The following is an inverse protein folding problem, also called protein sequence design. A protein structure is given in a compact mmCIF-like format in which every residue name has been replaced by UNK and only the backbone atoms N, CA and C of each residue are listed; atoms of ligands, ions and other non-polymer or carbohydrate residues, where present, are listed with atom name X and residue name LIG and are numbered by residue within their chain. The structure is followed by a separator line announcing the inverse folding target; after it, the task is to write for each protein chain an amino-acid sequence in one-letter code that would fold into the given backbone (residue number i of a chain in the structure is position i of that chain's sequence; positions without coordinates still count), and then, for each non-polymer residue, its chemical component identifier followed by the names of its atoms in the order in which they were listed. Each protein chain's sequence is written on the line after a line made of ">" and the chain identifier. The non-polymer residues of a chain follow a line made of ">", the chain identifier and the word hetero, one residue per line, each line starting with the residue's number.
data_IF_718930430667
#
_entry.id   IF_718930430667
#
_cell.length_a   1.000
_cell.length_b   1.000
_cell.length_c   1.000
_cell.angle_alpha   90.00
_cell.angle_beta   90.00
_cell.angle_gamma   90.00
#
_symmetry.space_group_name_H-M   'P 1'
#
loop_
_entity.id
_entity.type
_entity.pdbx_description
1 polymer ?
#
# COMPACT_ATOMS: atom_id res chain seq x y z
N UNK A 1 -7.55 -17.81 -15.10
CA UNK A 1 -7.64 -16.15 -15.81
C UNK A 1 -5.71 -15.99 -16.38
N UNK A 2 -5.97 -15.32 -17.26
CA UNK A 2 -4.50 -14.69 -17.57
C UNK A 2 -3.99 -13.47 -16.74
N UNK A 3 -3.61 -13.46 -16.15
CA UNK A 3 -3.23 -12.27 -15.57
C UNK A 3 -2.19 -11.68 -16.20
N UNK A 4 -2.18 -9.63 -16.54
CA UNK A 4 -1.92 -9.09 -17.53
C UNK A 4 -0.57 -8.49 -16.94
N UNK A 5 -0.45 -8.80 -15.76
CA UNK A 5 0.97 -8.48 -14.84
C UNK A 5 1.49 -9.29 -13.90
N UNK A 6 2.90 -9.40 -13.59
CA UNK A 6 3.49 -9.89 -12.70
C UNK A 6 3.03 -9.60 -11.12
N UNK A 7 2.71 -8.38 -11.08
CA UNK A 7 2.27 -7.01 -10.30
C UNK A 7 1.27 -6.64 -10.16
N UNK A 8 0.39 -6.14 -9.00
CA UNK A 8 -0.39 -5.21 -9.02
C UNK A 8 0.05 -4.05 -7.48
N UNK A 9 0.67 -2.70 -7.60
CA UNK A 9 0.68 -2.57 -6.67
C UNK A 9 -0.67 -0.82 -6.01
N UNK A 10 -0.85 -1.76 -5.07
CA UNK A 10 -2.56 -0.80 -4.77
C UNK A 10 -2.18 -0.08 -3.68
N UNK A 11 -1.77 1.66 -3.69
CA UNK A 11 -1.74 2.56 -3.22
C UNK A 11 -2.77 3.40 -2.41
N UNK A 12 -3.66 3.17 -1.71
CA UNK A 12 -4.75 3.89 -0.54
C UNK A 12 -4.13 5.61 -0.46
N UNK A 13 -4.39 6.41 -0.39
CA UNK A 13 -4.36 7.50 -0.54
C UNK A 13 -5.21 8.14 -0.05
N UNK A 14 -4.95 9.84 1.23
CA UNK A 14 -5.59 10.63 1.23
C UNK A 14 -4.44 12.08 1.80
N UNK A 15 -4.25 12.99 1.04
CA UNK A 15 -3.99 14.54 1.31
C UNK A 15 -2.05 13.73 1.23
N UNK A 16 -1.88 13.21 0.03
CA UNK A 16 -0.40 12.45 0.04
C UNK A 16 0.04 13.59 -1.23
N UNK A 17 -0.15 14.58 -2.18
CA UNK A 17 0.45 15.01 -3.34
C UNK A 17 2.08 15.06 -3.20
N UNK A 18 2.80 15.86 -2.15
CA UNK A 18 4.03 15.86 -2.19
C UNK A 18 4.99 14.08 -2.44
N UNK A 19 4.21 13.34 -1.88
CA UNK A 19 4.71 11.89 -1.57
C UNK A 19 4.82 11.12 -2.90
N UNK A 20 3.74 11.17 -3.49
CA UNK A 20 3.58 10.50 -5.02
C UNK A 20 4.58 9.99 -6.14
N UNK A 21 5.10 11.62 -6.23
CA UNK A 21 6.01 11.41 -7.65
C UNK A 21 7.14 10.53 -6.83
N UNK A 22 7.91 10.76 -5.81
CA UNK A 22 9.23 9.84 -5.34
C UNK A 22 8.68 8.79 -5.14
N UNK A 23 7.57 8.32 -4.46
CA UNK A 23 7.00 6.83 -4.79
C UNK A 23 7.30 6.08 -5.50
N UNK A 24 6.21 6.98 -6.75
CA UNK A 24 6.12 6.44 -8.21
C UNK A 24 7.36 5.97 -8.61
N UNK A 25 8.32 7.04 -9.08
CA UNK A 25 9.86 6.71 -9.45
C UNK A 25 10.36 5.83 -8.89
N UNK A 26 10.50 5.82 -7.29
CA UNK A 26 10.88 4.16 -6.68
C UNK A 26 10.49 2.90 -6.77
N UNK A 27 9.17 2.94 -7.11
CA UNK A 27 8.50 1.86 -7.30
C UNK A 27 8.69 1.33 -9.01
N UNK A 28 8.73 2.45 -10.06
CA UNK A 28 8.97 2.07 -11.38
C UNK A 28 10.18 1.69 -11.53
N UNK A 29 11.91 2.49 -10.70
CA UNK A 29 13.41 2.28 -10.68
C UNK A 29 13.15 0.46 -10.25
N UNK A 30 12.94 0.01 -9.30
CA UNK A 30 12.28 -1.43 -8.80
C UNK A 30 11.76 -2.66 -9.71
N UNK A 31 10.40 -1.91 -10.22
CA UNK A 31 10.12 -2.91 -11.56
C UNK A 31 11.17 -3.36 -12.75
N UNK A 32 11.63 -2.26 -12.80
CA UNK A 32 12.50 -1.81 -14.14
C UNK A 32 13.62 -3.02 -14.02
N UNK A 33 14.42 -2.64 -12.54
CA UNK A 33 15.39 -3.89 -12.21
C UNK A 33 15.33 -5.14 -12.06
N UNK A 34 14.20 -5.16 -12.00
CA UNK A 34 13.79 -6.80 -11.50
C UNK A 34 13.12 -7.28 -13.41
N UNK A 35 12.64 -6.58 -13.85
CA UNK A 35 12.08 -6.74 -14.94
C UNK A 35 10.60 -7.17 -15.19
N UNK A 36 9.78 -6.75 -14.04
CA UNK A 36 8.65 -7.19 -13.56
C UNK A 36 7.73 -6.36 -14.62
N UNK A 37 6.54 -7.03 -15.22
CA UNK A 37 5.43 -6.33 -15.69
C UNK A 37 4.70 -6.00 -14.07
N UNK A 38 4.07 -4.82 -14.69
CA UNK A 38 3.46 -4.46 -13.36
C UNK A 38 2.16 -2.95 -13.79
N UNK A 39 1.38 -3.13 -12.63
CA UNK A 39 0.71 -1.66 -12.73
C UNK A 39 0.75 -1.06 -11.33
N UNK A 40 0.63 0.44 -11.23
CA UNK A 40 0.12 0.74 -9.40
C UNK A 40 -0.90 1.35 -10.43
N UNK A 41 -1.93 1.21 -8.76
CA UNK A 41 -3.53 1.54 -8.57
C UNK A 41 -3.40 2.96 -7.64
N UNK A 42 -3.28 4.25 -7.68
CA UNK A 42 -3.67 5.09 -6.99
C UNK A 42 -5.05 5.08 -6.55
N UNK A 43 -5.47 5.04 -5.22
CA UNK A 43 -6.63 5.18 -4.63
C UNK A 43 -7.07 6.39 -4.03
N UNK A 44 -7.58 7.62 -4.44
CA UNK A 44 -7.38 8.39 -3.65
C UNK A 44 -8.62 8.64 -3.01
N UNK A 45 -8.91 8.41 -1.79
CA UNK A 45 -9.94 8.54 -0.79
C UNK A 45 -10.59 9.97 -0.76
N UNK A 46 -10.98 10.79 -1.44
CA UNK A 46 -11.16 11.82 -1.38
C UNK A 46 -10.59 12.89 -0.60
N UNK A 47 -9.21 13.09 -1.09
CA UNK A 47 -8.36 13.91 -0.67
C UNK A 47 -8.53 15.48 -1.16
N UNK A 48 -8.43 16.09 -0.44
CA UNK A 48 -8.60 17.70 -0.71
C UNK A 48 -7.49 18.73 -1.07
N UNK A 49 -5.95 18.18 -1.22
CA UNK A 49 -5.16 18.45 -1.83
C UNK A 49 -5.17 18.03 -3.32
N UNK A 50 -4.01 18.64 -4.08
CA UNK A 50 -3.22 18.33 -5.37
C UNK A 50 -3.52 16.63 -5.58
N UNK A 51 -2.80 15.72 -4.87
CA UNK A 51 -3.22 14.36 -5.02
C UNK A 51 -3.84 14.37 -6.20
N UNK A 52 -5.00 13.99 -6.51
CA UNK A 52 -5.39 13.68 -7.87
C UNK A 52 -4.90 14.53 -9.14
N UNK A 53 -4.40 15.66 -8.85
CA UNK A 53 -3.93 16.12 -10.17
C UNK A 53 -2.64 15.67 -10.26
N UNK A 54 -1.48 15.39 -9.30
CA UNK A 54 -0.28 14.67 -9.40
C UNK A 54 -0.57 13.09 -10.38
N UNK A 55 -2.04 12.20 -9.41
CA UNK A 55 -1.92 10.88 -10.25
C UNK A 55 -2.43 11.07 -11.43
N UNK A 56 -3.29 11.96 -12.30
CA UNK A 56 -3.48 12.53 -13.64
C UNK A 56 -2.09 12.27 -14.45
N UNK A 57 -1.49 13.45 -13.85
CA UNK A 57 -0.18 13.76 -14.79
C UNK A 57 0.94 12.10 -14.58
N UNK A 58 0.85 11.46 -13.20
CA UNK A 58 1.54 10.18 -13.88
C UNK A 58 1.13 9.30 -14.29
N UNK A 59 -0.24 9.12 -14.27
CA UNK A 59 -0.80 8.10 -15.44
C UNK A 59 -0.85 8.33 -16.66
N UNK A 60 -0.62 9.70 -17.05
CA UNK A 60 -0.43 10.87 -18.36
C UNK A 60 1.26 10.31 -19.06
N UNK A 61 2.16 10.41 -17.79
CA UNK A 61 3.55 10.21 -18.39
C UNK A 61 3.66 8.67 -18.42
N UNK A 62 3.47 7.75 -17.86
CA UNK A 62 3.39 6.13 -17.58
C UNK A 62 2.10 5.30 -17.44
N UNK A 63 1.80 4.38 -18.49
CA UNK A 63 0.60 3.72 -19.01
C UNK A 63 0.25 2.73 -18.06
N UNK A 64 0.99 2.27 -17.00
CA UNK A 64 1.28 1.62 -15.24
C UNK A 64 0.42 1.96 -14.97
N UNK A 65 0.03 3.47 -15.06
CA UNK A 65 -0.10 4.21 -13.31
C UNK A 65 -1.96 3.96 -13.93
N UNK A 66 -2.68 3.85 -13.00
CA UNK A 66 -3.99 3.84 -12.95
C UNK A 66 -4.36 4.86 -11.68
N UNK A 67 -5.86 5.27 -11.79
CA UNK A 67 -6.36 6.34 -10.92
C UNK A 67 -7.71 5.70 -10.43
N UNK A 68 -8.04 5.95 -9.30
CA UNK A 68 -9.12 5.53 -8.38
C UNK A 68 -9.78 6.87 -7.95
N UNK A 69 -11.11 7.87 -7.95
CA UNK A 69 -11.25 8.88 -7.07
C UNK A 69 -12.42 8.71 -6.45
N UNK A 70 -12.57 8.82 -5.11
CA UNK A 70 -13.46 8.94 -4.26
C UNK A 70 -14.05 10.24 -4.40
N UNK A 71 -15.43 10.44 -4.22
CA UNK A 71 -15.97 11.72 -4.29
C UNK A 71 -16.20 12.69 -2.75
N UNK A 72 -15.36 11.83 -1.35
CA UNK A 72 -15.01 12.10 -0.23
C UNK A 72 -14.59 10.91 0.58
N UNK A 73 -13.95 10.99 1.31
CA UNK A 73 -13.36 10.46 2.27
C UNK A 73 -13.80 8.97 3.12
N UNK A 74 -13.85 7.57 2.62
CA UNK A 74 -14.42 6.69 3.21
C UNK A 74 -13.74 5.56 4.19
N UNK A 75 -12.42 5.89 4.12
CA UNK A 75 -11.75 4.90 4.88
C UNK A 75 -10.90 3.75 4.00
N UNK A 76 -9.51 3.90 4.37
CA UNK A 76 -8.30 3.19 4.01
C UNK A 76 -9.34 1.56 3.49
N UNK A 77 -10.10 0.98 4.17
CA UNK A 77 -10.74 -0.41 4.11
C UNK A 77 -11.20 -0.46 2.50
N UNK A 78 -12.43 0.76 2.50
CA UNK A 78 -13.06 0.53 0.79
C UNK A 78 -12.24 0.91 -0.33
N UNK A 79 -11.07 1.71 -0.06
CA UNK A 79 -10.39 1.89 -0.76
C UNK A 79 -9.43 0.99 -1.36
N UNK A 80 -8.82 0.08 -0.36
CA UNK A 80 -7.99 -1.12 -0.56
C UNK A 80 -8.93 -2.14 -1.41
N UNK A 81 -10.51 -2.22 -1.40
CA UNK A 81 -11.27 -3.28 -1.58
C UNK A 81 -11.79 -2.47 -3.37
N UNK A 82 -12.08 -1.54 -3.38
CA UNK A 82 -11.34 -1.00 -4.79
C UNK A 82 -10.58 -1.11 -5.75
N UNK A 83 -8.90 -0.64 -5.09
CA UNK A 83 -7.98 -1.35 -5.56
C UNK A 83 -7.54 -3.23 -5.90
N UNK A 84 -7.73 -3.56 -4.71
CA UNK A 84 -8.34 -5.22 -5.52
C UNK A 84 -8.89 -5.48 -6.45
N UNK A 85 -9.75 -4.76 -6.77
CA UNK A 85 -11.16 -5.48 -7.01
C UNK A 85 -10.37 -4.86 -9.42
N UNK A 86 -9.79 -3.70 -8.94
CA UNK A 86 -9.03 -3.08 -10.28
C UNK A 86 -8.08 -4.19 -10.25
N UNK A 87 -7.26 -4.90 -9.63
CA UNK A 87 -6.45 -5.03 -9.98
C UNK A 87 -6.10 -6.64 -10.50
N UNK A 88 -5.08 -6.36 -12.03
CA UNK A 88 -4.73 -7.48 -13.06
C UNK A 88 -3.35 -8.45 -12.78
N UNK A 89 -2.58 -8.01 -11.94
CA UNK A 89 -1.45 -8.90 -11.47
C UNK A 89 -1.71 -10.15 -11.09
N UNK A 90 -0.36 -10.89 -11.10
CA UNK A 90 -0.57 -12.29 -10.48
C UNK A 90 -0.88 -12.14 -8.68
N UNK A 91 0.74 -11.01 -8.52
CA UNK A 91 0.55 -10.97 -7.03
C UNK A 91 0.06 -9.36 -6.81
N UNK A 92 -0.92 -9.22 -5.72
CA UNK A 92 -0.73 -7.74 -5.33
C UNK A 92 0.02 -7.50 -4.27
N UNK A 93 0.33 -6.05 -4.02
CA UNK A 93 1.18 -5.40 -2.62
C UNK A 93 0.14 -4.29 -2.41
N UNK A 94 0.14 -4.64 -1.49
CA UNK A 94 -0.59 -2.45 -0.87
C UNK A 94 1.29 -2.20 0.00
N UNK A 95 1.31 -0.86 -0.52
CA UNK A 95 1.80 0.38 0.32
C UNK A 95 1.27 1.20 0.47
N UNK A 96 1.41 2.00 1.81
CA UNK A 96 1.31 3.38 1.98
C UNK A 96 1.53 4.25 0.97
N UNK A 97 1.27 5.54 1.27
CA UNK A 97 2.15 6.77 0.24
C UNK A 97 2.86 7.59 1.26
N UNK A 98 2.84 7.10 2.41
CA UNK A 98 3.54 8.03 3.07
C UNK A 98 5.14 7.77 2.91
N UNK A 99 5.64 6.91 1.98
CA UNK A 99 7.45 6.46 2.01
C UNK A 99 7.91 5.40 3.40
N UNK A 100 6.92 5.38 4.11
CA UNK A 100 7.63 4.16 5.13
C UNK A 100 7.79 2.64 4.89
N UNK A 101 6.88 2.23 3.67
CA UNK A 101 7.11 1.56 3.52
C UNK A 101 7.86 1.01 2.16
N UNK A 102 9.04 0.48 1.90
CA UNK A 102 10.07 0.10 0.82
C UNK A 102 9.88 -0.30 -0.06
N UNK A 103 9.51 0.44 -1.56
CA UNK A 103 9.21 -0.75 -2.76
C UNK A 103 10.81 -2.08 -2.61
N UNK A 104 12.29 -1.48 -2.41
CA UNK A 104 13.47 -2.59 -2.59
C UNK A 104 12.54 -3.89 -1.64
N UNK A 105 11.58 -4.25 -1.31
CA UNK A 105 11.50 -5.17 -0.34
C UNK A 105 10.43 -6.22 -1.29
N UNK A 106 9.73 -5.71 -2.82
CA UNK A 106 8.95 -5.92 -3.62
C UNK A 106 9.37 -7.14 -4.29
N UNK A 107 10.41 -7.38 -4.98
CA UNK A 107 11.00 -8.32 -5.30
C UNK A 107 10.91 -10.06 -4.14
N UNK A 108 11.45 -9.74 -2.73
CA UNK A 108 11.47 -10.90 -2.03
C UNK A 108 9.70 -10.86 -1.56
N UNK A 109 9.30 -9.77 -1.33
CA UNK A 109 7.85 -10.67 -1.01
C UNK A 109 7.13 -11.15 -2.32
N UNK A 110 7.42 -10.65 -3.75
CA UNK A 110 6.96 -11.61 -4.95
C UNK A 110 7.57 -12.69 -4.90
N UNK A 111 9.22 -12.94 -4.67
CA UNK A 111 9.40 -14.48 -4.19
C UNK A 111 8.47 -15.28 -3.32
N UNK A 112 8.26 -14.93 -2.15
CA UNK A 112 7.79 -15.58 -1.17
C UNK A 112 6.37 -16.39 -1.48
N UNK A 113 5.62 -15.36 -2.27
CA UNK A 113 4.14 -15.64 -2.83
C UNK A 113 4.20 -17.15 -4.04
N UNK A 114 5.57 -16.76 -5.09
CA UNK A 114 5.58 -17.37 -6.19
C UNK A 114 6.17 -19.03 -5.84
N UNK A 115 7.51 -18.07 -5.51
CA UNK A 115 8.37 -19.99 -5.32
C UNK A 115 7.83 -20.29 -3.64
N UNK A 116 7.77 -19.82 -3.28
CA UNK A 116 8.15 -20.29 -1.07
C UNK A 116 6.41 -20.82 -1.08
N UNK A 117 5.34 -20.70 -1.80
CA UNK A 117 4.21 -21.02 -1.72
C UNK A 117 3.45 -20.67 -0.39
N UNK A 118 3.50 -19.23 -0.29
CA UNK A 118 2.19 -18.52 0.58
C UNK A 118 1.65 -18.04 0.18
N UNK A 119 0.47 -17.68 0.34
CA UNK A 119 -0.89 -17.49 0.58
C UNK A 119 -0.77 -15.68 0.60
N UNK A 120 -0.65 -15.33 1.85
CA UNK A 120 -0.57 -13.77 2.39
C UNK A 120 1.19 -13.54 3.05
N UNK A 121 1.90 -12.19 2.71
CA UNK A 121 2.81 -12.25 2.98
C UNK A 121 2.53 -10.55 4.24
N UNK A 122 2.53 -10.59 5.28
CA UNK A 122 2.54 -9.46 5.54
C UNK A 122 4.05 -8.41 6.28
N UNK A 123 4.42 -7.33 5.50
CA UNK A 123 5.62 -6.83 6.28
C UNK A 123 5.39 -6.65 7.77
N UNK A 124 6.78 -6.42 8.32
CA UNK A 124 6.68 -6.55 9.61
C UNK A 124 8.04 -5.11 10.08
N UNK A 125 7.08 -4.11 10.51
CA UNK A 125 7.76 -2.94 10.66
C UNK A 125 8.66 -3.17 12.41
N UNK A 126 9.74 -2.79 12.32
CA UNK A 126 10.88 -3.30 12.69
C UNK A 126 10.60 -1.83 13.75
N UNK A 127 10.63 -0.75 12.97
CA UNK A 127 11.04 0.19 14.01
C UNK A 127 9.60 1.37 13.49
N UNK A 128 8.46 1.83 14.68
CA UNK A 128 7.78 2.82 13.91
C UNK A 128 8.28 4.10 14.72
N UNK A 129 8.21 5.19 13.49
CA UNK A 129 8.75 6.51 14.08
C UNK A 129 7.43 7.27 14.26
N UNK A 130 6.59 6.63 14.98
CA UNK A 130 4.97 7.29 15.41
C UNK A 130 5.50 8.13 16.35
N UNK A 131 4.57 9.56 16.44
CA UNK A 131 4.82 10.72 17.67
C UNK A 131 4.38 9.55 18.94
N UNK A 132 5.21 10.42 20.20
CA UNK A 132 4.35 9.84 20.97
C UNK A 132 3.16 10.29 21.77
N UNK A 133 2.78 11.03 20.71
CA UNK A 133 0.90 11.42 21.29
C UNK A 133 0.11 10.17 20.61
N UNK A 134 0.30 9.08 19.39
CA UNK A 134 0.28 8.24 19.12
C UNK A 134 0.64 6.77 19.59
N UNK A 135 1.05 7.23 20.35
CA UNK A 135 2.01 5.54 20.95
C UNK A 135 1.62 5.08 22.01
N UNK A 136 1.37 6.54 23.04
CA UNK A 136 0.26 5.94 24.23
C UNK A 136 -0.69 5.65 24.26
N UNK A 137 -1.60 5.75 23.50
CA UNK A 137 -2.98 5.79 23.19
C UNK A 137 -3.09 4.17 22.75
N UNK A 138 -1.93 4.16 21.54
CA UNK A 138 -2.04 2.84 20.66
C UNK A 138 -1.71 1.69 21.93
N UNK A 139 -0.80 1.91 22.47
CA UNK A 139 -0.62 0.93 23.51
C UNK A 139 -1.31 0.71 25.10
N UNK A 140 -1.62 1.62 25.34
CA UNK A 140 -2.97 1.10 26.54
C UNK A 140 -4.36 0.37 25.78
N UNK A 141 -4.78 0.97 24.42
CA UNK A 141 -5.86 0.58 23.86
C UNK A 141 -5.03 -1.58 23.53
N UNK A 142 -4.31 -1.33 23.46
CA UNK A 142 -3.43 -2.85 23.25
C UNK A 142 -3.39 -3.84 24.28
N UNK A 143 -3.11 -3.12 25.32
CA UNK A 143 -3.26 -3.42 26.84
C UNK A 143 -4.42 -4.24 27.21
N UNK A 144 -5.68 -3.33 27.11
CA UNK A 144 -6.86 -3.52 26.95
C UNK A 144 -7.55 -4.29 26.49
N UNK A 145 -7.25 -4.41 25.08
CA UNK A 145 -7.57 -5.49 24.17
C UNK A 145 -7.06 -6.99 24.43
N UNK A 146 -5.96 -7.14 24.76
CA UNK A 146 -5.17 -8.03 24.83
C UNK A 146 -6.34 -8.87 26.22
N UNK A 147 -6.46 -7.66 27.36
CA UNK A 147 -7.11 -8.46 29.00
C UNK A 147 -8.02 -9.13 28.62
N UNK A 148 -9.37 -8.40 27.25
CA UNK A 148 -10.25 -8.37 27.32
C UNK A 148 -10.59 -9.74 26.40
N UNK A 149 -9.94 -9.94 25.27
CA UNK A 149 -9.65 -10.70 24.35
C UNK A 149 -9.62 -11.80 24.67
N UNK A 150 -8.82 -12.15 26.04
CA UNK A 150 -7.81 -13.52 26.23
C UNK A 150 -7.12 -13.96 25.42
N UNK A 151 -6.11 -13.48 24.25
CA UNK A 151 -5.74 -13.51 22.88
C UNK A 151 -4.20 -13.31 23.77
N UNK A 152 -3.43 -14.29 23.99
CA UNK A 152 -2.00 -13.60 24.37
C UNK A 152 -0.59 -13.07 23.67
N UNK A 153 -0.92 -13.01 22.38
CA UNK A 153 -0.18 -12.72 20.74
C UNK A 153 -0.73 -11.93 20.18
N UNK A 154 -1.87 -10.75 20.64
CA UNK A 154 -2.60 -9.97 20.23
C UNK A 154 -1.29 -8.59 19.61
N UNK A 155 -0.51 -9.12 18.72
CA UNK A 155 0.36 -7.73 17.86
C UNK A 155 -0.16 -6.61 17.21
N UNK A 156 0.30 -5.14 17.54
CA UNK A 156 -0.49 -4.13 17.34
C UNK A 156 -1.24 -4.04 16.45
N UNK A 157 -2.95 -3.93 16.56
CA UNK A 157 -3.47 -3.55 15.36
C UNK A 157 -2.84 -2.08 15.02
N UNK A 158 -3.07 -2.13 13.68
CA UNK A 158 -3.28 -0.20 12.97
C UNK A 158 -4.54 -0.74 12.51
#
# INVERSE_FOLDING_TARGET
>A
METKYDISVVVPLFNEAESLPELHAWIERVMKEHNFSYEVIFVNDGSTDESWQVIERLAESNGAVHGIKFRRNYGKSPALFCGFKAAQGRVVITMDADLQDSPDEIPELYRMITEDGYDLVSGYKQKRYDPLSKTIPTKLFNATARKVSGIPNLHDFN
#
